data_IF_716525926474
#
_entry.id   IF_716525926474
#
_cell.length_a   1.000
_cell.length_b   1.000
_cell.length_c   1.000
_cell.angle_alpha   90.00
_cell.angle_beta   90.00
_cell.angle_gamma   90.00
#
_symmetry.space_group_name_H-M   'P 1'
#
loop_
_entity.id
_entity.type
_entity.pdbx_description
1 polymer ?
#
# COMPACT_ATOMS: atom_id res chain seq x y z
N UNK A 1 -5.53 -2.93 -29.20
CA UNK A 1 -5.75 -2.66 -27.81
C UNK A 1 -7.57 -2.85 -27.61
N UNK A 2 -8.07 -2.63 -28.31
CA UNK A 2 -9.69 -2.30 -27.80
C UNK A 2 -10.38 -3.96 -27.02
N UNK A 3 -10.14 -4.82 -27.70
CA UNK A 3 -10.58 -6.62 -27.42
C UNK A 3 -9.60 -6.77 -26.26
N UNK A 4 -8.37 -6.15 -25.64
CA UNK A 4 -7.73 -6.68 -24.12
C UNK A 4 -7.87 -5.77 -23.56
N UNK A 5 -8.66 -4.55 -23.50
CA UNK A 5 -8.91 -3.91 -22.37
C UNK A 5 -10.21 -4.30 -22.25
N UNK A 6 -11.25 -4.60 -23.09
CA UNK A 6 -12.51 -5.23 -22.77
C UNK A 6 -12.54 -6.50 -22.09
N UNK A 7 -11.71 -7.35 -22.43
CA UNK A 7 -11.03 -8.54 -21.51
C UNK A 7 -10.99 -8.26 -20.22
N UNK A 8 -9.70 -7.30 -19.90
CA UNK A 8 -9.49 -7.16 -18.89
C UNK A 8 -10.10 -6.17 -17.96
N UNK A 9 -11.87 -5.19 -18.15
CA UNK A 9 -12.23 -4.61 -17.08
C UNK A 9 -13.55 -6.26 -17.23
N UNK A 10 -13.54 -7.18 -17.81
CA UNK A 10 -14.29 -8.05 -18.23
C UNK A 10 -13.70 -8.73 -16.36
N UNK A 11 -12.43 -9.77 -16.92
CA UNK A 11 -11.32 -9.92 -15.57
C UNK A 11 -11.90 -9.07 -14.32
N UNK A 12 -11.34 -7.73 -14.30
CA UNK A 12 -11.66 -7.00 -12.83
C UNK A 12 -12.92 -6.70 -12.40
N UNK A 13 -14.32 -7.06 -13.50
CA UNK A 13 -15.61 -7.12 -13.24
C UNK A 13 -15.65 -8.05 -12.17
N UNK A 14 -15.39 -9.40 -12.47
CA UNK A 14 -15.41 -10.88 -12.06
C UNK A 14 -14.77 -11.13 -11.18
N UNK A 15 -13.53 -10.81 -10.99
CA UNK A 15 -12.59 -10.23 -9.85
C UNK A 15 -13.63 -10.25 -8.44
N UNK A 16 -14.13 -8.65 -8.80
CA UNK A 16 -15.12 -7.73 -7.95
C UNK A 16 -15.85 -8.65 -7.36
N UNK A 17 -16.50 -9.11 -8.06
CA UNK A 17 -18.12 -9.98 -7.76
C UNK A 17 -17.30 -11.42 -6.87
N UNK A 18 -16.31 -12.17 -6.96
CA UNK A 18 -15.83 -13.55 -6.71
C UNK A 18 -15.96 -12.54 -5.35
N UNK A 19 -15.07 -11.38 -4.87
CA UNK A 19 -14.47 -10.80 -4.02
C UNK A 19 -15.38 -10.54 -2.89
N UNK A 20 -16.66 -10.19 -3.75
CA UNK A 20 -17.90 -9.88 -3.21
C UNK A 20 -18.44 -11.03 -2.27
N UNK A 21 -18.48 -11.86 -3.26
CA UNK A 21 -19.13 -13.53 -2.77
C UNK A 21 -19.24 -13.60 -1.44
N UNK A 22 -17.59 -13.51 -1.23
CA UNK A 22 -16.91 -13.73 0.23
C UNK A 22 -17.38 -13.06 1.03
N UNK A 23 -18.34 -11.83 0.93
CA UNK A 23 -18.32 -11.03 2.62
C UNK A 23 -20.04 -11.10 2.81
N UNK A 24 -20.88 -11.90 1.29
CA UNK A 24 -22.24 -12.42 1.42
C UNK A 24 -22.84 -13.10 3.25
N UNK A 25 -22.00 -14.01 3.02
CA UNK A 25 -22.37 -14.07 4.77
C UNK A 25 -22.37 -13.14 5.65
N UNK A 26 -21.44 -12.31 5.79
CA UNK A 26 -21.15 -11.46 7.00
C UNK A 26 -22.37 -10.81 6.86
N UNK A 27 -22.70 -9.72 5.41
CA UNK A 27 -23.84 -9.21 5.24
C UNK A 27 -25.33 -9.80 5.82
N UNK A 28 -25.26 -10.87 6.00
CA UNK A 28 -26.22 -11.41 6.92
C UNK A 28 -26.76 -11.66 8.19
N UNK A 29 -25.82 -11.57 8.80
CA UNK A 29 -25.16 -12.14 10.49
C UNK A 29 -24.29 -10.56 10.91
N UNK A 30 -24.82 -9.17 10.14
CA UNK A 30 -24.13 -8.16 10.59
C UNK A 30 -22.48 -8.12 10.95
N UNK A 31 -21.73 -8.57 10.11
CA UNK A 31 -20.63 -8.86 11.03
C UNK A 31 -20.00 -9.30 12.45
N UNK A 32 -21.03 -10.03 13.61
CA UNK A 32 -21.21 -10.46 14.03
C UNK A 32 -19.50 -11.50 14.48
N UNK A 33 -18.86 -11.34 15.74
CA UNK A 33 -17.59 -12.11 16.21
C UNK A 33 -18.26 -13.19 17.13
N UNK A 34 -17.52 -14.31 16.86
CA UNK A 34 -16.17 -14.32 16.13
C UNK A 34 -16.87 -15.10 14.76
N UNK A 35 -18.15 -14.78 13.92
CA UNK A 35 -18.10 -15.64 12.98
C UNK A 35 -17.54 -14.78 11.48
N UNK A 36 -17.42 -13.60 11.58
CA UNK A 36 -16.73 -12.85 10.19
C UNK A 36 -15.38 -13.10 10.08
N UNK A 37 -14.84 -13.43 10.86
CA UNK A 37 -13.34 -13.97 11.10
C UNK A 37 -13.45 -15.61 10.91
N UNK A 38 -14.38 -16.62 11.25
CA UNK A 38 -14.85 -17.86 10.54
C UNK A 38 -14.76 -18.00 9.49
N UNK A 39 -15.67 -17.48 8.88
CA UNK A 39 -15.88 -16.77 7.22
C UNK A 39 -14.84 -16.16 6.43
N UNK A 40 -13.87 -15.32 7.18
CA UNK A 40 -13.10 -14.46 6.64
C UNK A 40 -13.39 -13.74 5.37
N UNK A 41 -14.78 -13.00 6.26
CA UNK A 41 -15.42 -11.85 5.96
C UNK A 41 -15.27 -10.64 6.43
N UNK A 42 -14.14 -10.47 7.35
CA UNK A 42 -14.44 -9.36 7.89
C UNK A 42 -13.47 -8.19 7.29
N UNK A 43 -14.14 -6.78 7.68
CA UNK A 43 -14.17 -5.64 6.68
C UNK A 43 -13.82 -4.52 7.80
N UNK A 44 -12.92 -3.61 7.59
CA UNK A 44 -13.05 -2.51 8.49
C UNK A 44 -14.02 -1.22 7.90
N UNK A 45 -14.77 -1.77 6.61
CA UNK A 45 -16.09 -0.74 5.84
C UNK A 45 -16.98 -0.76 6.71
N UNK A 46 -17.92 -1.66 7.30
CA UNK A 46 -18.52 -1.72 8.09
C UNK A 46 -18.34 -1.60 9.63
N UNK A 47 -17.18 -1.97 9.79
CA UNK A 47 -16.85 -2.03 11.54
C UNK A 47 -16.69 -0.84 11.79
N UNK A 48 -15.89 0.22 11.36
CA UNK A 48 -15.89 1.74 11.39
C UNK A 48 -16.73 2.79 11.23
N UNK A 49 -17.66 2.39 10.81
CA UNK A 49 -18.86 2.79 10.02
C UNK A 49 -19.48 3.36 11.74
N UNK A 50 -19.97 1.98 12.57
CA UNK A 50 -20.38 2.51 13.86
C UNK A 50 -19.52 3.16 14.76
N UNK A 51 -18.48 2.72 15.00
CA UNK A 51 -17.21 2.81 15.92
C UNK A 51 -16.94 4.34 15.55
N UNK A 52 -17.19 4.99 14.67
CA UNK A 52 -16.93 6.15 14.42
C UNK A 52 -18.06 7.15 14.51
N UNK A 53 -18.78 6.86 14.27
CA UNK A 53 -20.11 7.77 14.36
C UNK A 53 -20.25 8.22 13.37
N UNK A 54 -19.77 7.74 12.13
CA UNK A 54 -20.36 7.96 10.69
C UNK A 54 -21.82 7.75 10.42
N UNK A 55 -22.55 7.08 11.27
CA UNK A 55 -23.57 6.50 11.25
C UNK A 55 -24.66 7.25 11.85
N UNK A 56 -24.48 8.14 12.76
CA UNK A 56 -25.08 9.43 13.08
C UNK A 56 -24.79 10.75 12.38
N UNK A 57 -23.81 10.57 11.43
CA UNK A 57 -23.19 11.89 10.16
C UNK A 57 -22.45 12.97 10.59
N UNK A 58 -21.75 12.05 11.89
CA UNK A 58 -20.46 12.89 12.78
C UNK A 58 -19.81 12.95 12.05
N UNK A 59 -18.80 14.03 11.60
CA UNK A 59 -17.71 14.61 10.79
C UNK A 59 -16.78 13.69 11.07
N UNK A 60 -16.17 12.70 9.79
CA UNK A 60 -14.76 12.02 10.43
C UNK A 60 -13.91 12.20 11.48
N UNK A 61 -13.54 13.46 11.85
CA UNK A 61 -12.69 14.02 12.43
C UNK A 61 -12.64 15.00 13.79
N UNK A 62 -14.53 14.73 13.98
CA UNK A 62 -15.10 15.94 14.83
C UNK A 62 -14.79 15.35 16.82
N UNK A 63 -14.32 14.09 16.84
CA UNK A 63 -14.60 13.30 18.11
C UNK A 63 -13.24 12.96 18.85
N UNK A 64 -12.44 13.90 18.59
CA UNK A 64 -11.30 13.48 19.14
C UNK A 64 -10.73 11.56 19.40
N UNK A 65 -10.60 11.19 20.37
CA UNK A 65 -10.29 9.73 20.46
C UNK A 65 -11.51 8.84 20.07
N UNK A 66 -12.48 8.98 19.31
CA UNK A 66 -13.41 8.74 18.34
C UNK A 66 -13.40 8.89 17.09
N UNK A 67 -12.12 9.72 16.72
CA UNK A 67 -12.29 10.00 15.27
C UNK A 67 -11.43 9.03 14.13
N UNK A 68 -11.44 8.88 13.22
CA UNK A 68 -11.21 8.16 11.94
C UNK A 68 -9.38 8.02 11.91
N UNK A 69 -8.92 6.86 12.60
CA UNK A 69 -7.46 6.64 11.83
C UNK A 69 -6.61 6.78 11.16
N UNK A 70 -7.01 7.17 9.72
CA UNK A 70 -6.74 7.51 8.54
C UNK A 70 -6.53 9.19 8.16
N UNK A 71 -5.81 9.18 7.25
CA UNK A 71 -5.80 10.46 6.37
C UNK A 71 -6.89 11.37 6.23
N UNK A 72 -6.88 12.77 5.76
CA UNK A 72 -7.77 13.06 5.95
C UNK A 72 -8.90 12.78 4.39
N UNK A 73 -8.10 12.41 3.65
CA UNK A 73 -8.82 12.02 2.17
C UNK A 73 -10.06 10.91 2.53
N UNK A 74 -9.20 10.12 3.20
CA UNK A 74 -9.56 8.55 3.48
C UNK A 74 -10.99 8.59 4.58
N UNK A 75 -10.80 9.78 5.53
CA UNK A 75 -12.01 10.21 6.51
C UNK A 75 -13.15 10.80 5.54
N UNK A 76 -12.70 11.93 4.81
CA UNK A 76 -13.41 12.65 4.16
C UNK A 76 -14.51 11.48 3.15
N UNK A 77 -13.71 10.91 2.40
CA UNK A 77 -14.60 9.54 1.47
C UNK A 77 -15.50 8.81 2.77
N UNK A 78 -15.05 8.09 3.81
CA UNK A 78 -16.08 7.36 4.37
C UNK A 78 -17.01 8.50 4.71
N UNK A 79 -16.63 9.60 5.40
CA UNK A 79 -17.73 10.53 5.92
C UNK A 79 -18.56 10.87 4.43
N UNK A 80 -18.73 10.91 3.65
CA UNK A 80 -19.37 11.59 2.37
C UNK A 80 -19.85 10.15 2.23
N UNK A 81 -19.72 8.73 2.01
CA UNK A 81 -20.40 7.46 1.68
C UNK A 81 -21.51 7.66 2.47
N UNK A 82 -21.17 7.84 3.83
CA UNK A 82 -22.26 7.73 5.12
C UNK A 82 -22.95 8.89 4.68
N UNK A 83 -23.14 10.03 4.75
CA UNK A 83 -24.12 11.15 4.25
C UNK A 83 -24.96 10.48 2.83
N UNK A 84 -24.46 9.81 2.01
CA UNK A 84 -25.53 9.44 0.94
C UNK A 84 -26.53 8.24 0.80
N UNK A 85 -25.84 7.25 2.02
CA UNK A 85 -26.16 5.88 2.52
C UNK A 85 -27.79 6.41 3.05
N UNK A 86 -28.60 5.59 2.73
CA UNK A 86 -30.41 5.32 3.50
C UNK A 86 -29.75 5.31 4.62
N UNK A 87 -30.51 6.01 5.67
CA UNK A 87 -30.66 5.43 7.31
C UNK A 87 -31.72 4.46 7.70
N UNK A 88 -31.45 3.70 9.01
CA UNK A 88 -32.57 2.93 8.81
C UNK A 88 -32.00 1.49 9.15
N UNK A 89 -33.04 0.26 9.26
CA UNK A 89 -32.15 -0.70 9.96
C UNK A 89 -31.11 -1.32 8.93
N UNK A 90 -31.05 -1.58 7.25
CA UNK A 90 -30.15 -1.35 6.57
C UNK A 90 -29.03 -0.45 6.50
N UNK A 91 -28.58 0.47 7.04
CA UNK A 91 -27.73 1.32 6.66
C UNK A 91 -26.22 0.74 6.56
N UNK A 92 -26.01 -0.05 7.80
CA UNK A 92 -24.79 -0.47 7.52
C UNK A 92 -24.49 -1.43 6.25
N UNK A 93 -25.33 -2.58 5.81
CA UNK A 93 -25.36 -2.66 4.74
C UNK A 93 -25.39 -1.66 3.08
N UNK A 94 -26.03 -0.94 3.53
CA UNK A 94 -25.90 0.06 2.72
C UNK A 94 -24.54 0.67 2.11
N UNK A 95 -24.72 1.11 3.16
CA UNK A 95 -22.76 2.12 3.53
C UNK A 95 -21.58 0.84 2.46
N UNK A 96 -21.63 -0.25 3.66
CA UNK A 96 -20.98 -1.32 2.76
C UNK A 96 -21.28 -1.77 1.03
N UNK A 97 -21.99 -1.61 0.70
CA UNK A 97 -22.21 -2.01 -1.09
C UNK A 97 -22.10 -0.91 -1.66
N UNK A 98 -22.74 0.58 -1.07
CA UNK A 98 -22.21 1.71 -1.72
C UNK A 98 -20.16 2.01 -1.86
N UNK A 99 -19.52 1.58 -0.65
CA UNK A 99 -18.10 1.26 -0.66
C UNK A 99 -17.58 0.30 -1.89
N UNK A 100 -18.30 -1.02 -1.62
CA UNK A 100 -17.95 -1.65 -2.45
C UNK A 100 -18.01 -1.42 -3.87
N UNK A 101 -18.69 -0.54 -4.51
CA UNK A 101 -19.59 -0.18 -6.07
C UNK A 101 -17.95 0.87 -5.93
N UNK A 102 -17.55 1.81 -5.34
CA UNK A 102 -16.16 3.08 -5.90
C UNK A 102 -15.04 2.23 -5.61
N UNK A 103 -15.04 0.74 -4.64
CA UNK A 103 -13.97 0.50 -4.55
C UNK A 103 -13.71 -0.56 -5.47
N UNK A 104 -14.72 -1.39 -6.13
CA UNK A 104 -14.32 -2.06 -7.49
C UNK A 104 -14.33 -1.42 -8.89
N UNK A 105 -14.90 -0.19 -8.81
CA UNK A 105 -14.83 1.07 -9.87
C UNK A 105 -13.01 1.58 -9.83
N UNK A 106 -12.89 1.43 -8.86
CA UNK A 106 -11.47 1.80 -8.68
C UNK A 106 -10.54 0.71 -9.07
N UNK A 107 -10.80 -0.16 -8.71
CA UNK A 107 -9.86 -1.74 -9.07
C UNK A 107 -9.92 -2.10 -10.67
N UNK A 108 -10.69 -1.45 -11.34
CA UNK A 108 -11.28 -1.21 -12.60
C UNK A 108 -10.08 -0.51 -13.22
N UNK A 109 -10.07 0.59 -12.93
CA UNK A 109 -9.12 2.03 -13.43
C UNK A 109 -7.96 1.62 -13.06
N UNK A 110 -7.55 0.75 -11.68
CA UNK A 110 -6.07 0.57 -11.50
C UNK A 110 -5.41 -0.58 -12.54
N UNK A 111 -6.60 -1.64 -12.85
CA UNK A 111 -6.35 -2.72 -13.63
C UNK A 111 -6.19 -1.98 -15.28
N UNK A 112 -6.93 -1.28 -15.57
CA UNK A 112 -6.63 0.05 -16.97
C UNK A 112 -5.51 0.46 -16.72
N UNK A 113 -4.68 1.37 -15.87
CA UNK A 113 -3.66 2.41 -15.86
C UNK A 113 -2.45 1.00 -15.50
N UNK A 114 -2.32 -0.25 -14.75
CA UNK A 114 -1.75 -0.81 -15.18
C UNK A 114 -1.38 -1.38 -16.63
N UNK A 115 -2.19 -1.61 -17.00
CA UNK A 115 -2.31 -2.21 -18.64
C UNK A 115 -1.54 -0.84 -19.70
N UNK A 116 -1.64 0.68 -19.16
CA UNK A 116 -1.44 1.54 -19.78
C UNK A 116 0.19 1.35 -19.80
N UNK A 117 0.39 1.17 -18.29
CA UNK A 117 2.70 1.06 -17.94
C UNK A 117 3.17 -0.21 -18.51
N UNK A 118 2.21 -1.52 -18.43
CA UNK A 118 2.78 -2.53 -18.47
C UNK A 118 1.64 -3.92 -19.34
N UNK A 119 1.69 -3.61 -20.51
CA UNK A 119 0.38 -4.16 -21.08
C UNK A 119 0.63 -6.16 -21.48
N UNK A 120 1.72 -6.13 -21.39
CA UNK A 120 2.49 -7.72 -21.58
C UNK A 120 1.74 -8.02 -19.86
N UNK A 121 1.83 -7.76 -18.83
CA UNK A 121 1.93 -8.51 -17.14
C UNK A 121 0.29 -7.85 -16.98
N UNK A 122 0.07 -6.89 -17.56
CA UNK A 122 -1.43 -6.10 -16.94
C UNK A 122 -2.84 -7.31 -16.42
N UNK A 123 -2.59 -8.40 -17.07
CA UNK A 123 -4.11 -9.23 -16.53
C UNK A 123 -3.71 -10.14 -15.13
N UNK A 124 -1.83 -9.68 -14.89
CA UNK A 124 -2.24 -10.26 -13.50
C UNK A 124 -2.63 -10.14 -12.24
N UNK A 125 -3.08 -8.29 -12.08
CA UNK A 125 -3.32 -7.52 -12.02
C UNK A 125 -5.07 -8.33 -10.74
N UNK A 126 -6.02 -8.17 -11.99
CA UNK A 126 -7.29 -8.60 -11.84
C UNK A 126 -7.04 -10.41 -11.47
N UNK A 127 -6.04 -10.92 -11.92
CA UNK A 127 -6.18 -12.44 -11.08
C UNK A 127 -5.71 -12.62 -10.37
N UNK A 128 -4.92 -11.85 -9.59
CA UNK A 128 -4.06 -12.42 -8.39
C UNK A 128 -4.70 -12.39 -7.18
N UNK A 129 -4.76 -14.30 -6.82
CA UNK A 129 -5.36 -14.31 -5.86
C UNK A 129 -5.45 -13.35 -4.64
N UNK A 130 -4.62 -13.13 -3.97
CA UNK A 130 -4.42 -12.29 -2.89
C UNK A 130 -5.27 -11.05 -2.98
N UNK A 131 -4.96 -10.28 -3.97
CA UNK A 131 -6.19 -9.24 -4.62
C UNK A 131 -7.32 -9.57 -4.36
N UNK A 132 -8.26 -10.61 -4.67
CA UNK A 132 -9.36 -11.12 -4.15
C UNK A 132 -9.67 -11.29 -3.46
N UNK A 133 -8.95 -12.26 -2.38
CA UNK A 133 -8.87 -12.14 -1.19
C UNK A 133 -9.52 -11.17 -0.07
N UNK A 134 -8.52 -9.38 -0.57
CA UNK A 134 -8.36 -8.11 0.32
C UNK A 134 -8.76 -7.19 -0.31
N UNK A 135 -9.94 -7.18 -1.69
CA UNK A 135 -10.56 -6.07 -1.59
C UNK A 135 -11.10 -5.42 -1.40
N UNK A 136 -12.24 -5.68 -0.64
CA UNK A 136 -13.05 -5.15 0.25
C UNK A 136 -13.02 -5.20 1.35
N UNK A 137 -11.63 -5.25 2.69
CA UNK A 137 -11.28 -5.40 3.76
C UNK A 137 -10.90 -3.81 3.79
N UNK A 138 -10.46 -2.55 2.97
CA UNK A 138 -10.50 -1.38 3.41
C UNK A 138 -10.43 -0.05 2.36
N UNK A 139 -10.16 1.42 2.07
CA UNK A 139 -9.92 1.70 1.04
C UNK A 139 -8.88 2.20 0.78
N UNK A 140 -8.01 1.48 0.53
CA UNK A 140 -6.50 1.25 0.29
C UNK A 140 -6.31 1.82 -1.25
N UNK A 141 -7.88 1.31 -2.38
CA UNK A 141 -7.05 1.26 -3.32
C UNK A 141 -7.75 2.98 -4.04
N UNK A 142 -8.24 3.40 -2.92
CA UNK A 142 -8.39 5.41 -3.13
C UNK A 142 -6.82 5.83 -3.28
N UNK A 143 -5.64 5.50 -2.26
CA UNK A 143 -5.10 5.94 -2.25
C UNK A 143 -3.77 5.03 -3.69
N UNK A 144 -4.12 3.99 -3.53
CA UNK A 144 -3.35 3.04 -4.83
C UNK A 144 -3.79 3.89 -6.14
N UNK A 145 -4.74 4.21 -6.37
CA UNK A 145 -4.99 5.00 -7.86
C UNK A 145 -4.13 6.33 -7.95
N UNK A 146 -4.31 6.77 -6.94
CA UNK A 146 -3.36 7.95 -7.40
C UNK A 146 -1.79 7.98 -6.74
N UNK A 147 -1.47 7.09 -6.52
CA UNK A 147 0.11 6.59 -6.15
C UNK A 147 0.63 6.19 -7.82
N UNK A 148 -0.27 5.52 -8.56
CA UNK A 148 0.14 4.47 -9.69
C UNK A 148 -0.03 6.03 -10.81
N UNK A 149 -1.12 6.98 -10.26
CA UNK A 149 -1.34 7.96 -11.24
C UNK A 149 0.08 9.18 -11.19
N UNK A 150 0.51 8.65 -9.78
CA UNK A 150 1.84 9.96 -9.70
C UNK A 150 2.73 9.03 -10.59
N UNK A 151 3.34 7.82 -10.79
CA UNK A 151 4.07 6.93 -11.14
C UNK A 151 3.86 7.03 -12.67
N UNK A 152 2.58 7.16 -12.82
CA UNK A 152 2.90 7.54 -14.62
C UNK A 152 3.00 8.52 -14.82
N UNK A 153 2.51 9.35 -14.82
CA UNK A 153 2.80 11.03 -14.55
C UNK A 153 4.38 10.92 -15.04
N UNK A 154 5.13 10.69 -13.75
CA UNK A 154 6.52 10.83 -13.46
C UNK A 154 7.29 10.26 -14.45
N UNK A 155 6.77 9.21 -15.37
CA UNK A 155 7.31 8.11 -16.22
C UNK A 155 7.18 9.05 -17.30
N UNK A 156 6.21 9.60 -17.28
CA UNK A 156 5.57 10.48 -19.13
C UNK A 156 6.22 12.20 -18.82
N UNK A 157 7.46 11.99 -17.55
CA UNK A 157 7.94 13.71 -17.41
C UNK A 157 7.00 14.65 -16.81
N UNK A 158 5.76 14.45 -17.07
CA UNK A 158 4.53 15.52 -16.56
C UNK A 158 4.63 15.55 -14.65
N UNK A 159 5.89 16.24 -14.55
CA UNK A 159 6.07 16.27 -13.17
C UNK A 159 5.56 16.75 -12.11
N UNK A 160 4.67 17.98 -12.41
CA UNK A 160 3.64 18.73 -11.70
C UNK A 160 2.52 17.77 -11.27
N UNK A 161 1.93 17.17 -12.26
CA UNK A 161 1.03 16.43 -12.51
C UNK A 161 1.38 15.17 -11.44
N UNK A 162 2.55 14.54 -11.43
CA UNK A 162 3.07 13.17 -10.77
C UNK A 162 3.00 14.04 -9.06
N UNK A 163 3.75 15.33 -9.26
CA UNK A 163 3.84 16.12 -7.36
C UNK A 163 2.15 15.76 -6.54
N UNK A 164 1.61 16.68 -7.30
CA UNK A 164 0.31 16.93 -7.35
C UNK A 164 -0.56 15.41 -6.87
N UNK A 165 -0.75 14.30 -8.02
CA UNK A 165 -1.00 12.73 -7.38
C UNK A 165 -0.63 12.36 -6.14
N UNK A 166 0.89 12.22 -5.94
CA UNK A 166 1.72 12.18 -5.17
C UNK A 166 1.34 12.45 -3.43
N UNK A 167 1.01 13.59 -3.68
CA UNK A 167 0.20 14.73 -2.62
C UNK A 167 -1.11 13.97 -1.77
N UNK A 168 -1.84 14.05 -3.25
CA UNK A 168 -3.20 13.46 -2.99
C UNK A 168 -3.05 12.08 -2.02
N UNK A 169 -2.20 11.33 -2.85
CA UNK A 169 -2.02 9.93 -1.91
C UNK A 169 -1.92 9.79 -0.83
N UNK A 170 -0.65 10.58 -0.10
CA UNK A 170 -0.14 10.99 0.70
C UNK A 170 -1.30 11.04 1.65
N UNK A 171 -2.23 12.66 1.33
CA UNK A 171 -3.07 12.76 2.06
C UNK A 171 -4.50 11.59 2.55
N UNK A 172 -4.42 11.15 1.59
CA UNK A 172 -5.46 9.42 1.41
C UNK A 172 -4.95 8.24 2.26
N UNK A 173 -3.88 7.99 2.26
CA UNK A 173 -3.00 6.86 3.19
C UNK A 173 -1.39 7.78 3.30
N UNK A 174 -0.94 7.67 4.01
CA UNK A 174 0.53 7.65 4.49
C UNK A 174 1.67 7.49 3.49
N UNK A 175 1.30 6.09 3.44
CA UNK A 175 2.31 5.03 2.78
C UNK A 175 3.18 5.10 1.87
N UNK A 176 2.24 6.26 0.50
CA UNK A 176 2.87 6.87 -0.55
C UNK A 176 4.32 8.04 -0.31
N UNK A 177 4.52 8.91 0.72
CA UNK A 177 5.27 9.49 1.11
C UNK A 177 6.43 8.92 1.22
N UNK A 178 6.54 7.72 0.94
CA UNK A 178 8.10 7.09 0.95
C UNK A 178 8.74 6.76 -0.53
N UNK A 179 7.51 6.69 -1.31
CA UNK A 179 8.05 7.47 -2.41
C UNK A 179 8.79 8.14 -2.97
N UNK A 180 8.81 9.67 -2.06
CA UNK A 180 9.70 10.86 -2.37
C UNK A 180 10.93 9.97 -2.26
N UNK A 181 11.84 9.41 -1.55
CA UNK A 181 12.97 8.87 -1.16
C UNK A 181 13.62 8.25 -2.93
N UNK A 182 12.80 6.85 -3.66
CA UNK A 182 13.42 6.81 -5.04
C UNK A 182 13.30 7.88 -6.11
N UNK A 183 12.31 8.78 -5.65
CA UNK A 183 11.84 10.02 -6.67
C UNK A 183 13.14 11.56 -6.62
N UNK A 184 13.20 10.86 -5.15
CA UNK A 184 15.10 12.02 -4.85
C UNK A 184 16.08 11.97 -5.43
N UNK A 185 16.48 10.31 -4.92
CA UNK A 185 17.33 9.80 -5.63
C UNK A 185 17.34 9.67 -7.50
N UNK A 186 16.03 9.74 -7.94
CA UNK A 186 16.07 9.77 -9.53
C UNK A 186 16.41 11.40 -10.05
N UNK A 187 16.02 12.47 -9.37
CA UNK A 187 16.25 13.49 -9.32
C UNK A 187 18.09 13.52 -9.14
N UNK A 188 18.78 13.35 -8.05
CA UNK A 188 19.43 13.27 -7.75
C UNK A 188 20.80 12.39 -8.64
N UNK A 189 20.23 11.54 -9.14
CA UNK A 189 21.40 11.11 -10.53
C UNK A 189 21.33 11.99 -11.87
N UNK A 190 20.19 12.10 -11.71
CA UNK A 190 19.72 13.31 -13.15
C UNK A 190 20.38 14.53 -13.12
N UNK A 191 20.96 14.84 -11.85
CA UNK A 191 21.67 16.18 -11.65
C UNK A 191 20.30 17.29 -11.82
N UNK A 192 19.16 16.85 -11.59
CA UNK A 192 17.84 17.61 -11.32
C UNK A 192 17.46 18.67 -10.63
N UNK A 193 18.14 19.27 -9.38
CA UNK A 193 17.85 19.71 -8.30
C UNK A 193 16.91 20.62 -7.82
N UNK A 194 16.50 21.43 -9.49
CA UNK A 194 15.66 22.47 -9.03
C UNK A 194 14.55 21.92 -9.43
N UNK A 195 14.39 20.71 -10.48
CA UNK A 195 13.03 20.21 -10.64
C UNK A 195 12.85 19.29 -9.07
N UNK A 196 13.72 18.49 -8.33
CA UNK A 196 13.16 17.83 -7.14
C UNK A 196 12.54 19.13 -6.20
N UNK A 197 13.16 19.90 -5.94
CA UNK A 197 12.90 20.81 -5.20
C UNK A 197 11.50 21.49 -5.47
N UNK A 198 10.89 21.42 -6.80
CA UNK A 198 9.76 22.02 -7.27
C UNK A 198 8.57 20.93 -7.09
N UNK A 199 9.46 19.54 -7.19
CA UNK A 199 8.21 18.11 -7.18
C UNK A 199 7.97 17.92 -5.60
N UNK A 200 8.67 18.62 -5.15
CA UNK A 200 8.54 18.39 -3.30
C UNK A 200 7.97 19.51 -2.71
N UNK A 201 7.93 20.85 -3.51
CA UNK A 201 7.71 21.81 -2.99
C UNK A 201 5.88 21.37 -3.19
N UNK A 202 5.30 21.22 -4.92
CA UNK A 202 4.23 20.81 -5.38
C UNK A 202 3.65 19.84 -4.70
N UNK A 203 4.50 18.87 -3.90
CA UNK A 203 3.54 17.65 -3.03
C UNK A 203 3.37 18.04 -1.66
N UNK A 204 4.28 18.80 -1.20
CA UNK A 204 3.68 19.57 0.31
C UNK A 204 2.76 20.44 0.21
N UNK A 205 2.84 21.23 -0.71
CA UNK A 205 1.63 22.06 -1.34
C UNK A 205 0.40 21.93 -0.97
N UNK A 206 0.21 20.18 -1.94
CA UNK A 206 -0.78 19.68 -1.83
C UNK A 206 -1.30 19.05 -0.53
N UNK A 207 -0.16 18.28 0.15
CA UNK A 207 -0.49 17.67 1.17
C UNK A 207 -0.88 18.70 2.13
N UNK A 208 -0.07 20.29 2.20
CA UNK A 208 -1.12 21.33 3.25
C UNK A 208 -2.17 21.43 2.58
N UNK A 209 -2.68 21.78 1.52
CA UNK A 209 -4.03 22.40 1.38
C UNK A 209 -4.80 21.48 1.64
N UNK A 210 -4.62 20.27 1.36
CA UNK A 210 -6.19 19.21 2.17
C UNK A 210 -5.87 19.43 3.05
N UNK A 211 -4.75 18.46 4.21
CA UNK A 211 -4.29 18.68 5.60
C UNK A 211 -5.20 19.82 6.56
N UNK A 212 -4.32 21.03 5.81
CA UNK A 212 -4.55 21.90 6.97
C UNK A 212 -5.92 22.57 7.27
N UNK A 213 -6.91 22.82 6.65
CA UNK A 213 -8.23 22.80 6.71
C UNK A 213 -8.86 21.99 7.92
N UNK A 214 -8.49 20.68 8.05
CA UNK A 214 -8.92 19.91 8.64
C UNK A 214 -8.25 20.16 10.44
N UNK A 215 -7.06 20.17 10.14
CA UNK A 215 -6.06 20.79 11.45
C UNK A 215 -6.31 21.64 11.84
N UNK A 216 -7.10 22.62 11.10
CA UNK A 216 -7.35 24.30 12.00
C UNK A 216 -8.93 23.89 12.61
N UNK A 217 -9.64 22.96 12.08
CA UNK A 217 -10.94 22.94 12.09
C UNK A 217 -11.44 21.59 13.41
N UNK A 218 -10.18 21.32 13.46
CA UNK A 218 -10.65 19.68 14.05
C UNK A 218 -9.02 19.10 14.39
N UNK A 219 -8.47 19.43 15.22
CA UNK A 219 -6.82 19.22 15.53
C UNK A 219 -6.28 18.01 16.21
N UNK A 220 -7.55 17.61 17.14
CA UNK A 220 -6.97 16.49 17.48
C UNK A 220 -7.62 15.32 17.29
N UNK A 221 -8.88 15.18 15.89
CA UNK A 221 -9.09 14.51 15.14
C UNK A 221 -8.15 14.39 14.84
N UNK A 222 -7.61 15.10 13.81
CA UNK A 222 -6.43 15.20 12.67
C UNK A 222 -5.12 14.60 13.65
N UNK A 223 -4.92 14.74 14.53
CA UNK A 223 -3.38 14.06 15.36
C UNK A 223 -3.60 12.76 15.85
N UNK A 224 -5.20 12.65 15.86
CA UNK A 224 -4.88 10.93 16.30
C UNK A 224 -4.50 9.90 14.99
N UNK A 225 -4.13 10.29 13.91
CA UNK A 225 -3.68 9.12 13.05
C UNK A 225 -2.68 9.08 13.06
N UNK A 226 -1.38 9.90 13.51
CA UNK A 226 -0.55 10.48 13.59
C UNK A 226 0.11 9.76 15.12
N UNK A 227 -0.36 10.17 16.41
CA UNK A 227 -0.40 9.40 17.85
C UNK A 227 -0.54 7.98 17.71
N UNK A 228 -1.86 7.71 17.15
CA UNK A 228 -1.95 6.03 16.85
C UNK A 228 -1.00 5.26 16.33
N UNK A 229 -0.34 5.79 15.26
CA UNK A 229 0.80 5.11 15.02
C UNK A 229 2.08 4.89 15.12
N UNK A 230 2.29 6.29 16.49
CA UNK A 230 3.55 6.68 17.04
C UNK A 230 3.55 5.72 18.34
N UNK A 231 2.13 5.64 18.92
CA UNK A 231 1.83 4.76 20.11
C UNK A 231 1.40 3.55 20.14
N UNK A 232 1.53 2.96 18.70
CA UNK A 232 1.20 1.25 18.72
C UNK A 232 2.19 0.61 19.15
N UNK A 233 2.23 -0.51 19.53
CA UNK A 233 2.63 -1.74 19.93
C UNK A 233 2.84 -2.11 18.31
N UNK A 234 3.53 -3.59 18.34
CA UNK A 234 3.64 -4.56 17.04
C UNK A 234 1.93 -5.23 17.05
N UNK A 235 1.73 -5.14 15.69
CA UNK A 235 -0.14 -5.73 15.27
C UNK A 235 0.22 -7.11 14.41
N UNK A 236 -0.94 -7.32 13.94
CA UNK A 236 -1.11 -8.22 13.03
C UNK A 236 0.02 -8.20 11.84
N UNK A 237 0.51 -9.37 11.38
CA UNK A 237 1.16 -9.92 10.45
C UNK A 237 2.93 -9.01 10.30
N UNK A 238 2.52 -8.13 11.16
CA UNK A 238 4.24 -7.92 11.82
C UNK A 238 5.25 -8.88 11.79
N UNK A 239 6.44 -8.70 11.39
CA UNK A 239 7.64 -9.68 11.80
C UNK A 239 7.64 -9.56 13.42
N UNK A 240 7.33 -8.45 14.01
CA UNK A 240 7.49 -7.84 15.22
C UNK A 240 6.91 -9.05 16.28
N UNK A 241 5.21 -9.07 15.50
CA UNK A 241 4.18 -9.83 16.39
C UNK A 241 4.78 -11.56 16.42
N UNK A 242 4.83 -11.94 15.29
CA UNK A 242 5.40 -13.01 14.73
C UNK A 242 6.75 -13.46 15.94
N UNK A 243 7.65 -12.79 15.75
CA UNK A 243 9.01 -13.14 17.11
C UNK A 243 8.43 -12.78 18.14
N UNK A 244 7.74 -11.50 18.96
CA UNK A 244 7.03 -12.28 20.19
C UNK A 244 5.97 -13.49 20.19
N UNK A 245 5.14 -13.74 19.43
CA UNK A 245 4.40 -14.81 19.50
C UNK A 245 5.35 -16.29 19.48
N UNK A 246 6.76 -16.16 19.23
CA UNK A 246 7.90 -17.73 18.83
C UNK A 246 8.29 -17.69 20.39
N UNK A 247 8.36 -15.77 21.39
CA UNK A 247 8.91 -16.07 22.94
C UNK A 247 10.05 -14.92 23.26
N UNK A 248 10.83 -14.65 21.42
CA UNK A 248 11.45 -13.54 21.48
C UNK A 248 11.03 -12.32 22.49
N UNK A 249 11.86 -11.83 23.25
CA UNK A 249 11.69 -10.52 24.04
C UNK A 249 12.12 -9.46 22.94
N UNK A 250 11.27 -8.31 22.85
CA UNK A 250 11.22 -7.44 21.66
C UNK A 250 11.25 -5.80 22.62
N UNK A 251 12.51 -5.93 23.59
CA UNK A 251 12.57 -4.37 24.28
C UNK A 251 13.05 -3.38 23.49
N UNK A 252 12.43 -2.36 23.47
CA UNK A 252 12.25 -1.21 22.96
C UNK A 252 12.13 -1.14 21.43
N UNK A 253 10.45 -1.92 20.84
CA UNK A 253 10.47 -2.36 19.83
C UNK A 253 10.22 -0.99 18.75
N UNK A 254 9.80 0.21 19.30
CA UNK A 254 9.87 1.12 18.34
C UNK A 254 10.95 1.80 17.82
N UNK A 255 11.83 1.72 18.41
CA UNK A 255 13.71 2.09 18.09
C UNK A 255 13.84 0.59 17.62
N UNK A 256 13.91 -0.19 17.64
CA UNK A 256 14.38 -1.62 16.67
C UNK A 256 13.32 -1.37 15.16
N UNK A 257 12.34 -0.86 15.14
CA UNK A 257 11.83 -0.66 14.23
C UNK A 257 11.78 0.28 13.39
N UNK A 258 12.31 1.00 14.22
CA UNK A 258 12.71 1.97 13.12
C UNK A 258 13.95 2.37 12.59
N UNK A 259 15.06 1.51 13.89
CA UNK A 259 16.74 1.25 13.30
C UNK A 259 16.53 0.06 11.62
N UNK A 260 15.81 -0.95 11.72
CA UNK A 260 15.64 -1.79 10.65
C UNK A 260 15.17 -0.80 9.25
N UNK A 261 14.00 -0.15 9.91
CA UNK A 261 14.04 1.18 8.68
C UNK A 261 14.73 1.12 7.79
N UNK A 262 15.72 2.59 8.77
CA UNK A 262 16.42 2.85 8.63
C UNK A 262 17.91 2.52 7.93
N UNK A 263 18.39 1.01 8.53
CA UNK A 263 18.87 0.42 7.59
C UNK A 263 18.50 -0.34 6.15
N UNK A 264 17.49 -0.69 6.07
CA UNK A 264 16.31 -0.67 5.00
C UNK A 264 16.80 0.60 4.04
N UNK A 265 16.52 1.49 4.08
CA UNK A 265 16.53 2.76 3.25
C UNK A 265 18.23 3.03 3.49
N UNK A 266 18.99 2.94 3.95
CA UNK A 266 20.78 2.76 3.70
C UNK A 266 20.86 1.83 2.76
N UNK A 267 20.33 0.93 2.84
CA UNK A 267 20.92 -0.73 1.58
C UNK A 267 20.34 0.07 0.57
N UNK A 268 18.62 0.22 0.33
CA UNK A 268 18.08 0.63 -0.33
C UNK A 268 18.60 2.28 -1.52
N UNK A 269 19.33 3.13 -0.59
CA UNK A 269 19.93 3.69 -1.28
C UNK A 269 21.40 3.79 -1.77
N UNK A 270 22.33 2.41 -1.16
CA UNK A 270 23.45 2.27 -2.00
C UNK A 270 23.18 1.55 -2.89
N UNK A 271 21.84 0.87 -2.65
CA UNK A 271 21.43 0.04 -3.98
C UNK A 271 21.25 0.67 -5.22
N UNK A 272 20.57 1.67 -5.10
CA UNK A 272 20.34 2.93 -6.50
C UNK A 272 21.78 3.34 -6.85
N UNK A 273 22.43 3.59 -5.80
CA UNK A 273 23.99 4.28 -6.39
C UNK A 273 24.84 3.83 -7.12
N UNK A 274 24.71 2.36 -6.88
CA UNK A 274 25.77 1.17 -7.42
C UNK A 274 24.88 0.91 -9.04
N UNK A 275 23.85 1.08 -9.40
CA UNK A 275 23.00 0.99 -10.24
C UNK A 275 23.97 1.62 -11.29
N UNK A 276 23.87 0.62 -13.16
CA UNK A 276 24.52 1.67 -13.84
C UNK A 276 23.40 1.99 -14.34
N UNK A 277 22.58 1.54 -14.48
CA UNK A 277 21.29 2.25 -15.17
C UNK A 277 19.89 2.23 -13.89
N UNK A 278 19.52 3.68 -13.89
CA UNK A 278 18.22 3.78 -13.26
C UNK A 278 17.27 2.89 -13.41
N UNK A 279 16.42 1.82 -12.57
CA UNK A 279 15.20 1.34 -12.76
C UNK A 279 13.68 2.45 -12.93
N UNK A 280 13.19 1.76 -13.28
CA UNK A 280 12.01 1.95 -13.46
C UNK A 280 11.12 2.52 -11.86
N UNK A 281 10.37 3.72 -11.75
CA UNK A 281 9.81 4.36 -10.53
C UNK A 281 9.00 3.31 -10.00
N UNK A 282 8.17 2.74 -11.24
CA UNK A 282 7.37 1.32 -10.66
C UNK A 282 8.30 0.59 -9.52
N UNK A 283 9.26 0.13 -9.99
CA UNK A 283 9.75 -1.37 -9.52
C UNK A 283 10.29 -0.55 -8.15
N UNK A 284 11.63 0.77 -8.31
CA UNK A 284 12.12 1.20 -7.06
C UNK A 284 10.78 1.49 -5.40
N UNK A 285 9.86 1.96 -6.09
CA UNK A 285 8.54 1.89 -5.31
C UNK A 285 8.23 0.56 -4.68
N UNK A 286 7.85 -0.53 -5.56
CA UNK A 286 7.91 -1.77 -4.99
C UNK A 286 8.86 -2.09 -3.88
N UNK A 287 9.79 -2.42 -4.45
CA UNK A 287 11.07 -2.23 -3.08
C UNK A 287 11.25 -1.52 -2.10
N UNK A 288 11.23 -0.22 -2.18
CA UNK A 288 10.59 1.17 -1.10
C UNK A 288 9.63 0.54 -0.34
N UNK A 289 8.35 0.19 -0.37
CA UNK A 289 6.93 -0.16 0.04
C UNK A 289 7.12 -1.01 0.83
N UNK A 290 7.73 -2.54 0.20
CA UNK A 290 7.95 -4.13 0.48
C UNK A 290 8.82 -4.08 1.96
N UNK A 291 10.18 -3.05 1.49
CA UNK A 291 10.85 -3.01 2.68
C UNK A 291 10.50 -2.17 3.91
N UNK A 292 9.55 -1.40 3.75
CA UNK A 292 8.71 -0.53 4.81
C UNK A 292 7.33 -1.38 5.18
N UNK A 293 6.86 -2.15 4.71
CA UNK A 293 5.60 -3.32 4.79
C UNK A 293 6.86 -4.08 6.20
N UNK A 294 7.46 -4.93 5.63
CA UNK A 294 8.16 -5.69 6.50
C UNK A 294 8.82 -5.32 7.82
N UNK A 295 9.47 -4.13 7.34
CA UNK A 295 9.62 -3.66 8.19
C UNK A 295 9.14 -2.61 9.72
N UNK A 296 8.04 -2.58 9.78
CA UNK A 296 6.35 -1.76 9.90
C UNK A 296 6.03 -3.03 10.86
N UNK A 297 5.38 -1.91 12.24
CA UNK A 297 4.91 -2.50 13.16
C UNK A 297 3.74 -3.53 12.76
N UNK A 298 3.06 -3.39 11.81
CA UNK A 298 2.08 -3.45 11.01
C UNK A 298 1.96 -3.85 9.54
N UNK A 299 1.77 -5.22 9.19
CA UNK A 299 1.39 -5.56 7.71
C UNK A 299 0.45 -6.12 7.22
N UNK A 300 -0.72 -5.55 7.75
CA UNK A 300 -2.44 -6.05 7.25
C UNK A 300 -2.22 -6.62 6.15
N UNK A 301 -3.16 -7.74 5.87
CA UNK A 301 -3.73 -8.63 4.73
C UNK A 301 -3.82 -7.61 3.37
N UNK A 302 -4.57 -6.19 3.40
CA UNK A 302 -4.72 -6.21 2.72
C UNK A 302 -3.58 -4.91 1.83
N UNK A 303 -2.24 -5.05 2.40
CA UNK A 303 -1.35 -4.31 2.23
C UNK A 303 -0.56 -5.27 0.54
N UNK A 304 -1.11 -6.32 0.43
CA UNK A 304 -1.10 -6.78 -0.87
C UNK A 304 -1.43 -6.29 -2.07
N UNK A 305 -2.67 -5.23 -1.89
CA UNK A 305 -3.32 -4.26 -3.20
C UNK A 305 -2.25 -3.41 -3.14
N UNK A 306 -1.61 -2.95 -2.55
CA UNK A 306 -0.60 -1.50 -2.64
C UNK A 306 0.84 -2.45 -3.74
N UNK A 307 1.33 -3.36 -3.19
CA UNK A 307 2.10 -4.09 -3.92
C UNK A 307 2.43 -4.92 -5.30
N UNK A 308 0.84 -5.51 -5.61
CA UNK A 308 0.46 -6.23 -6.82
C UNK A 308 0.52 -5.24 -7.79
N UNK A 309 0.36 -4.62 -7.70
CA UNK A 309 0.43 -3.33 -9.24
C UNK A 309 1.47 -2.59 -9.63
N UNK A 310 2.50 -2.99 -8.75
CA UNK A 310 3.41 -2.05 -8.82
C UNK A 310 4.63 -2.98 -8.96
N UNK A 311 4.75 -4.58 -8.60
CA UNK A 311 5.06 -5.33 -9.06
C UNK A 311 4.87 -6.31 -10.33
N UNK A 312 3.17 -5.57 -10.91
CA UNK A 312 3.04 -6.55 -12.29
C UNK A 312 3.94 -5.27 -13.32
N UNK A 313 4.13 -3.98 -12.93
CA UNK A 313 4.51 -2.86 -13.62
C UNK A 313 6.16 -3.19 -13.86
N UNK A 314 6.57 -3.92 -12.64
CA UNK A 314 8.27 -4.05 -12.16
C UNK A 314 8.47 -5.27 -13.17
N UNK A 315 7.68 -6.03 -13.39
CA UNK A 315 7.92 -7.50 -13.86
C UNK A 315 8.58 -7.22 -15.32
N UNK A 316 9.54 -7.80 -15.31
CA UNK A 316 10.64 -7.62 -17.06
C UNK A 316 10.80 -8.75 -17.86
N UNK A 317 10.63 -10.15 -17.21
CA UNK A 317 10.85 -10.73 -17.56
C UNK A 317 9.31 -12.27 -17.40
N UNK A 318 9.39 -13.15 -18.02
CA UNK A 318 8.42 -14.56 -17.76
C UNK A 318 8.63 -15.13 -16.92
N UNK A 319 10.51 -15.22 -17.00
CA UNK A 319 11.48 -16.16 -15.85
C UNK A 319 10.89 -15.84 -14.49
N UNK A 320 10.27 -14.05 -13.96
CA UNK A 320 10.14 -13.34 -13.04
C UNK A 320 9.03 -13.90 -12.22
N UNK A 321 7.48 -14.84 -13.18
CA UNK A 321 6.73 -14.86 -12.52
C UNK A 321 6.51 -16.40 -11.68
N UNK A 322 7.68 -16.93 -11.70
CA UNK A 322 7.11 -17.64 -10.50
C UNK A 322 7.59 -17.69 -9.34
N UNK A 323 8.27 -15.91 -8.68
CA UNK A 323 8.40 -15.41 -7.84
C UNK A 323 7.42 -14.40 -7.57
N UNK A 324 6.73 -13.94 -8.31
CA UNK A 324 5.32 -13.33 -8.07
C UNK A 324 4.24 -14.64 -7.83
N UNK A 325 4.36 -15.41 -8.15
CA UNK A 325 3.24 -16.98 -7.77
C UNK A 325 3.61 -17.26 -6.34
N UNK A 326 4.96 -17.15 -6.17
CA UNK A 326 5.19 -17.72 -4.98
C UNK A 326 4.61 -16.82 -4.01
N UNK A 327 4.72 -15.57 -3.74
CA UNK A 327 4.52 -14.31 -3.33
C UNK A 327 2.99 -14.37 -3.42
N UNK A 328 3.02 -14.17 -4.07
CA UNK A 328 0.37 -14.95 -4.13
C UNK A 328 0.52 -15.48 -3.13
N UNK A 329 1.04 -16.30 -3.63
CA UNK A 329 0.34 -18.11 -2.69
C UNK A 329 0.66 -17.24 -1.20
N UNK A 330 1.65 -17.20 -0.49
CA UNK A 330 2.13 -16.48 0.61
C UNK A 330 1.30 -16.09 1.29
N UNK A 331 1.25 -14.78 0.26
CA UNK A 331 -0.38 -13.78 0.83
C UNK A 331 -1.96 -14.83 0.81
N UNK A 332 -2.09 -15.29 0.39
CA UNK A 332 -3.09 -16.19 0.14
C UNK A 332 -3.34 -17.01 1.32
N UNK A 333 -2.39 -17.68 1.48
CA UNK A 333 -2.33 -18.94 3.10
C UNK A 333 -2.29 -18.13 4.34
N UNK A 334 -1.47 -16.55 4.23
CA UNK A 334 -1.49 -15.64 5.34
C UNK A 334 -2.83 -14.90 5.35
N UNK A 335 -3.61 -14.38 4.30
CA UNK A 335 -4.53 -14.29 4.75
C UNK A 335 -6.30 -14.97 4.76
N UNK A 336 -5.58 -16.34 4.58
CA UNK A 336 -6.43 -17.37 5.53
C UNK A 336 -6.43 -17.08 7.39
N UNK A 337 -5.09 -17.26 7.48
CA UNK A 337 -4.29 -17.31 8.72
C UNK A 337 -4.70 -16.61 9.22
N UNK A 338 -4.89 -14.94 9.58
CA UNK A 338 -5.37 -13.92 10.46
C UNK A 338 -6.46 -14.36 10.39
N UNK A 339 -7.26 -14.74 9.61
CA UNK A 339 -8.60 -14.73 10.46
C UNK A 339 -8.60 -15.90 10.71
N UNK A 340 -8.29 -17.20 10.48
CA UNK A 340 -8.45 -18.31 11.38
C UNK A 340 -7.76 -18.09 12.70
N UNK A 341 -6.41 -17.37 13.00
CA UNK A 341 -5.65 -16.68 14.21
C UNK A 341 -6.98 -15.89 14.79
N UNK A 342 -7.69 -15.07 13.97
CA UNK A 342 -8.82 -14.33 14.80
C UNK A 342 -9.82 -14.74 15.47
N UNK A 343 -10.20 -16.03 14.74
CA UNK A 343 -11.38 -16.68 14.85
C UNK A 343 -11.35 -17.00 16.69
N UNK A 344 -9.83 -18.08 16.31
CA UNK A 344 -9.20 -18.66 17.56
C UNK A 344 -9.46 -17.52 18.84
N UNK A 345 -8.68 -16.40 18.77
CA UNK A 345 -8.19 -15.48 20.39
C UNK A 345 -9.85 -14.63 20.46
N UNK A 346 -10.82 -15.04 20.07
CA UNK A 346 -12.53 -14.54 19.56
C UNK A 346 -13.44 -15.42 19.96
N UNK A 347 -12.71 -16.78 20.14
CA UNK A 347 -13.62 -17.80 21.24
C UNK A 347 -14.32 -18.71 19.96
N UNK A 348 -14.13 -18.56 18.93
CA UNK A 348 -14.45 -19.60 17.48
C UNK A 348 -14.05 -21.22 18.78
N UNK A 349 -14.71 -22.03 18.03
CA UNK A 349 -14.52 -23.52 18.77
C UNK A 349 -12.82 -24.09 17.48
N UNK A 350 -12.50 -23.38 16.63
CA UNK A 350 -11.85 -23.92 15.57
C UNK A 350 -11.35 -22.81 15.26
N UNK A 351 -9.74 -22.86 15.09
CA UNK A 351 -8.86 -21.60 14.67
C UNK A 351 -7.43 -21.78 14.52
N UNK A 352 -6.53 -21.04 14.08
CA UNK A 352 -5.38 -21.25 13.96
C UNK A 352 -4.61 -20.79 15.25
N UNK A 353 -3.88 -21.71 16.26
CA UNK A 353 -3.30 -21.31 17.06
C UNK A 353 -2.55 -20.17 16.99
N UNK A 354 -1.77 -19.91 18.04
CA UNK A 354 -0.27 -18.63 17.96
C UNK A 354 1.02 -18.62 17.22
N UNK A 355 1.60 -19.86 17.04
CA UNK A 355 2.40 -20.28 16.96
C UNK A 355 2.22 -20.68 15.10
N UNK A 356 1.44 -21.34 14.78
CA UNK A 356 0.82 -21.64 13.69
C UNK A 356 0.68 -20.33 12.95
N UNK A 357 0.20 -19.20 13.61
CA UNK A 357 -0.30 -17.97 12.73
C UNK A 357 1.14 -17.60 12.63
N UNK A 358 2.31 -17.49 13.75
CA UNK A 358 3.33 -16.77 13.53
C UNK A 358 4.46 -17.35 12.62
N UNK A 359 4.20 -18.50 12.29
CA UNK A 359 5.04 -19.33 10.90
C UNK A 359 4.72 -19.05 9.86
N UNK A 360 3.27 -18.49 9.76
CA UNK A 360 2.56 -18.42 8.44
C UNK A 360 2.58 -16.75 8.09
N UNK A 361 2.83 -16.44 8.85
CA UNK A 361 3.41 -14.68 8.76
C UNK A 361 4.82 -14.56 8.60
N UNK A 362 5.67 -15.65 9.11
CA UNK A 362 7.05 -15.37 8.62
C UNK A 362 7.54 -15.81 7.28
N UNK A 363 6.50 -17.20 6.71
CA UNK A 363 6.56 -17.43 5.22
C UNK A 363 6.20 -16.23 4.27
N UNK A 364 5.16 -15.46 4.66
CA UNK A 364 4.53 -14.39 4.03
C UNK A 364 5.40 -13.33 3.73
N UNK A 365 6.35 -12.94 4.88
CA UNK A 365 7.62 -12.11 5.01
C UNK A 365 8.75 -12.44 4.15
N UNK A 366 9.70 -13.68 4.28
CA UNK A 366 9.81 -15.11 3.02
C UNK A 366 9.71 -14.68 1.90
N UNK A 367 8.53 -14.81 1.71
CA UNK A 367 8.42 -14.67 -0.05
C UNK A 367 8.15 -13.07 -0.99
N UNK A 368 7.73 -12.07 0.50
CA UNK A 368 7.85 -10.84 -0.03
C UNK A 368 9.62 -10.40 -0.14
N UNK A 369 10.49 -11.02 0.83
CA UNK A 369 11.29 -10.51 0.68
C UNK A 369 12.81 -11.57 -0.63
N UNK A 370 11.67 -12.80 -0.71
CA UNK A 370 12.73 -13.11 -1.88
C UNK A 370 11.93 -12.33 -3.41
N UNK A 371 10.92 -11.81 -3.48
CA UNK A 371 10.23 -11.05 -4.52
C UNK A 371 11.11 -9.90 -4.96
N UNK A 372 11.45 -8.90 -3.43
CA UNK A 372 12.34 -7.90 -3.80
C UNK A 372 13.79 -8.41 -4.07
N UNK A 373 14.13 -9.66 -3.21
CA UNK A 373 15.78 -9.66 -4.09
C UNK A 373 15.92 -10.09 -5.66
N UNK A 374 14.74 -10.32 -6.38
CA UNK A 374 14.09 -10.72 -7.52
C UNK A 374 14.63 -9.47 -8.33
N UNK A 375 13.78 -8.27 -7.99
CA UNK A 375 13.47 -7.43 -9.01
C UNK A 375 15.23 -6.40 -8.58
N UNK A 376 15.83 -6.27 -6.78
CA UNK A 376 16.93 -5.82 -7.06
C UNK A 376 18.41 -6.53 -8.06
N UNK A 377 18.20 -7.96 -7.52
CA UNK A 377 19.52 -8.75 -8.32
C UNK A 377 18.72 -8.12 -10.31
N UNK A 378 17.81 -8.50 -11.05
CA UNK A 378 17.29 -7.72 -11.89
C UNK A 378 18.05 -6.32 -12.47
N UNK A 379 18.11 -5.39 -11.20
CA UNK A 379 18.04 -3.99 -11.25
C UNK A 379 20.00 -4.34 -11.33
N UNK A 380 20.77 -4.55 -10.64
CA UNK A 380 22.07 -5.02 -10.68
C UNK A 380 22.66 -5.56 -12.06
N UNK A 381 21.76 -6.41 -12.84
CA UNK A 381 21.73 -6.97 -13.68
C UNK A 381 22.17 -6.37 -14.80
N UNK A 382 21.72 -4.94 -15.02
CA UNK A 382 20.60 -3.97 -16.07
C UNK A 382 19.57 -4.23 -16.92
N UNK A 383 18.63 -5.27 -16.41
CA UNK A 383 17.35 -6.02 -17.07
C UNK A 383 16.25 -4.83 -16.55
N UNK A 384 16.44 -4.32 -16.60
CA UNK A 384 15.29 -3.21 -15.80
C UNK A 384 14.99 -2.70 -17.31
N UNK A 385 13.94 -2.30 -17.99
CA UNK A 385 13.33 -1.30 -18.81
C UNK A 385 13.87 0.32 -18.20
N UNK A 386 14.85 0.60 -18.82
CA UNK A 386 14.67 2.13 -19.07
C UNK A 386 14.40 2.40 -19.56
N UNK A 387 13.44 3.96 -19.44
CA UNK A 387 12.03 4.90 -19.58
C UNK A 387 13.26 5.27 -21.16
N UNK A 388 12.09 4.52 -21.86
CA UNK A 388 12.73 5.15 -23.58
C UNK A 388 12.75 6.66 -23.60
N UNK A 389 13.33 7.30 -23.20
CA UNK A 389 14.14 8.64 -23.48
C UNK A 389 14.55 8.89 -22.72
N UNK A 390 15.76 8.63 -21.79
CA UNK A 390 16.49 9.17 -21.10
C UNK A 390 17.94 8.89 -21.62
N UNK A 391 18.49 9.09 -22.38
CA UNK A 391 19.77 8.97 -22.57
C UNK A 391 21.06 8.43 -21.54
N UNK A 392 22.08 7.54 -21.24
CA UNK A 392 22.83 7.27 -20.57
C UNK A 392 22.89 8.01 -19.72
N UNK A 393 22.10 8.36 -18.17
CA UNK A 393 22.70 9.18 -17.19
C UNK A 393 24.37 9.07 -16.34
N UNK A 394 25.01 9.72 -16.69
CA UNK A 394 26.51 9.87 -16.22
C UNK A 394 26.21 9.18 -14.81
N UNK A 395 27.15 7.93 -14.58
CA UNK A 395 27.48 7.09 -13.89
C UNK A 395 27.96 7.59 -12.76
N UNK A 396 27.86 7.96 -11.66
CA UNK A 396 28.42 8.33 -10.25
C UNK A 396 28.91 7.01 -10.63
N UNK A 397 29.62 6.72 -9.31
CA UNK A 397 29.75 5.60 -7.95
C UNK A 397 29.80 6.43 -6.35
N UNK A 398 29.40 5.43 -5.99
CA UNK A 398 29.56 6.19 -4.52
C UNK A 398 30.29 6.65 -4.30
N UNK A 399 32.09 5.94 -4.42
CA UNK A 399 32.89 7.01 -4.36
C UNK A 399 33.01 8.23 -4.79
N UNK A 400 32.83 8.81 -5.83
CA UNK A 400 32.40 9.17 -6.48
C UNK A 400 31.27 10.95 -5.98
N UNK A 401 30.44 10.09 -5.83
CA UNK A 401 29.39 10.93 -4.43
C UNK A 401 30.11 11.10 -3.15
N UNK A 402 31.06 10.63 -2.62
CA UNK A 402 31.23 11.13 -1.26
C UNK A 402 32.92 11.87 -1.40
N UNK A 403 33.55 11.33 -2.35
CA UNK A 403 34.78 11.60 -2.14
C UNK A 403 35.37 13.24 -3.60
N UNK A 404 34.82 13.29 -4.61
CA UNK A 404 34.74 14.11 -5.40
C UNK A 404 33.83 15.57 -5.13
N UNK A 405 33.20 15.80 -4.36
CA UNK A 405 32.39 17.13 -4.11
C UNK A 405 33.42 18.09 -3.45
N UNK A 406 34.37 17.60 -2.87
CA UNK A 406 35.10 18.31 -2.49
C UNK A 406 36.23 19.19 -2.59
N UNK A 407 36.42 19.27 -3.87
CA UNK A 407 37.69 20.41 -5.10
C UNK A 407 36.50 20.58 -5.87
N UNK A 408 35.73 21.40 -5.77
CA UNK A 408 35.13 22.30 -6.26
C UNK A 408 34.86 23.80 -5.78
N UNK A 409 35.99 24.47 -5.26
CA UNK A 409 35.45 25.74 -5.01
C UNK A 409 37.03 26.89 -5.67
N UNK A 410 37.23 27.71 -6.44
CA UNK A 410 38.36 28.16 -6.55
C UNK A 410 38.38 29.33 -5.56
#
# INVERSE_FOLDING_TARGET
MQKSARALIALAIFTSLISFAKFNHCTTTDWSTPDQYIHACYSDLPALYGERGLNKGEWAYSNGDASVEYPVVTGAIMWAIAKIVPTGDNALQNYFYANIFFLALLFILISLLVAKMRPEFAYLTPIAPAAIASLYINWDLWAIISMLGAIYWFDRKKLDLSALALGLSISTKFMPIFLLLPIAFIFLRRNQIQGALRYFAITAATFAAINLPVYLTTPEGWLRFYQLNLSRGSDWGSIWYALTALGVNLANLNYLSILVLLASFAAITIYILELKNIPSLASLSFIVLAAVMVASKVYSPQYVLWLTPLAVIALVDKRDLHAFWIWQGAEVIYHVAIWQHLASVTGAKFGLPLYGYALITLLRIAATIYLIAIFVRRGLAGGTQTNSGSGPAAHRSLREFLFESGNAYP
#
